data_IF_448238649973
#
_entry.id   IF_448238649973
#
_cell.length_a   1.000
_cell.length_b   1.000
_cell.length_c   1.000
_cell.angle_alpha   90.00
_cell.angle_beta   90.00
_cell.angle_gamma   90.00
#
_symmetry.space_group_name_H-M   'P 1'
#
loop_
_entity.id
_entity.type
_entity.pdbx_description
1 polymer ?
#
# COMPACT_ATOMS: atom_id res chain seq x y z
N UNK A 1 -58.94 -27.21 -26.02
CA UNK A 1 -58.49 -26.15 -25.03
C UNK A 1 -57.51 -26.42 -24.00
N UNK A 2 -56.25 -26.00 -24.29
CA UNK A 2 -55.31 -25.35 -23.86
C UNK A 2 -55.51 -25.40 -22.54
N UNK A 3 -54.02 -24.91 -21.34
CA UNK A 3 -52.95 -24.73 -21.70
C UNK A 3 -52.01 -25.99 -20.65
N UNK A 4 -50.67 -26.08 -20.72
CA UNK A 4 -49.64 -25.82 -20.01
C UNK A 4 -49.29 -25.21 -18.43
N UNK A 5 -48.63 -25.84 -17.93
CA UNK A 5 -47.31 -25.70 -17.54
C UNK A 5 -47.13 -24.96 -16.05
N UNK A 6 -47.08 -25.32 -15.30
CA UNK A 6 -45.06 -24.61 -14.90
C UNK A 6 -44.62 -24.63 -13.87
N UNK A 7 -44.14 -26.22 -13.52
CA UNK A 7 -42.76 -26.32 -12.42
C UNK A 7 -42.37 -24.59 -11.66
N UNK A 8 -43.03 -24.28 -10.61
CA UNK A 8 -41.95 -23.54 -9.61
C UNK A 8 -41.13 -23.76 -8.95
N UNK A 9 -39.94 -24.24 -9.82
CA UNK A 9 -38.50 -24.47 -8.77
C UNK A 9 -37.60 -24.03 -9.17
N UNK A 10 -37.19 -22.89 -10.08
CA UNK A 10 -35.51 -22.58 -10.70
C UNK A 10 -36.19 -20.65 -10.02
N UNK A 11 -35.83 -20.23 -8.81
CA UNK A 11 -35.76 -18.81 -8.83
C UNK A 11 -34.89 -18.50 -7.37
N UNK A 12 -34.21 -19.44 -7.07
CA UNK A 12 -34.22 -18.27 -5.68
C UNK A 12 -32.50 -18.66 -5.54
N UNK A 13 -31.47 -19.02 -6.68
CA UNK A 13 -29.70 -18.59 -6.76
C UNK A 13 -29.84 -17.59 -8.10
N UNK A 14 -30.38 -17.07 -8.49
CA UNK A 14 -30.48 -15.61 -9.59
C UNK A 14 -29.53 -14.88 -8.54
N UNK A 15 -30.42 -14.28 -7.63
CA UNK A 15 -30.45 -12.82 -7.07
C UNK A 15 -29.29 -12.33 -6.03
N UNK A 16 -28.22 -13.09 -5.97
CA UNK A 16 -27.09 -13.21 -5.14
C UNK A 16 -26.15 -11.79 -6.31
N UNK A 17 -25.89 -12.41 -7.21
CA UNK A 17 -25.46 -12.18 -8.11
C UNK A 17 -25.40 -10.78 -8.63
N UNK A 18 -26.76 -10.62 -9.21
CA UNK A 18 -27.69 -9.65 -9.64
C UNK A 18 -27.35 -8.14 -8.73
N UNK A 19 -27.24 -8.54 -6.90
CA UNK A 19 -27.10 -7.58 -6.42
C UNK A 19 -25.81 -7.00 -5.78
N UNK A 20 -24.77 -7.53 -6.17
CA UNK A 20 -23.41 -7.25 -5.97
C UNK A 20 -23.86 -6.05 -7.29
N UNK A 21 -23.63 -6.49 -8.40
CA UNK A 21 -23.24 -5.68 -9.78
C UNK A 21 -24.23 -4.01 -9.44
N UNK A 22 -25.58 -4.40 -8.93
CA UNK A 22 -26.73 -3.54 -9.01
C UNK A 22 -26.06 -2.37 -7.50
N UNK A 23 -25.50 -3.07 -7.01
CA UNK A 23 -24.66 -2.22 -5.40
C UNK A 23 -23.43 -1.64 -5.81
N UNK A 24 -22.72 -2.06 -7.09
CA UNK A 24 -21.50 -1.24 -7.31
C UNK A 24 -22.32 0.17 -8.34
N UNK A 25 -23.00 -0.20 -9.18
CA UNK A 25 -23.98 0.30 -10.44
C UNK A 25 -24.11 1.71 -9.65
N UNK A 26 -24.97 1.54 -8.05
CA UNK A 26 -25.52 2.67 -7.41
C UNK A 26 -24.40 2.84 -6.67
N UNK A 27 -23.17 2.65 -6.55
CA UNK A 27 -22.59 3.15 -5.52
C UNK A 27 -22.72 2.78 -3.57
N UNK A 28 -23.49 1.63 -3.81
CA UNK A 28 -23.62 1.33 -2.21
C UNK A 28 -22.41 0.49 -2.29
N UNK A 29 -21.37 0.38 -2.66
CA UNK A 29 -20.49 0.02 -2.24
C UNK A 29 -18.98 0.59 -2.91
N UNK A 30 -18.31 1.45 -2.20
CA UNK A 30 -17.38 2.21 -2.15
C UNK A 30 -16.37 1.66 -2.95
N UNK A 31 -15.84 1.14 -3.75
CA UNK A 31 -14.37 0.33 -4.52
C UNK A 31 -13.84 0.83 -2.77
N UNK A 32 -12.99 -0.55 -2.38
CA UNK A 32 -12.26 -0.45 -1.56
C UNK A 32 -10.82 0.76 -1.89
N UNK A 33 -10.31 1.65 -0.82
CA UNK A 33 -9.31 2.65 -1.54
C UNK A 33 -8.33 1.80 -1.57
N UNK A 34 -7.74 2.41 -3.00
CA UNK A 34 -6.26 1.81 -3.27
C UNK A 34 -5.02 1.28 -2.24
N UNK A 35 -5.04 0.46 -1.98
CA UNK A 35 -4.32 0.01 -1.03
C UNK A 35 -2.96 1.18 -0.30
N UNK A 36 -2.70 1.40 0.46
CA UNK A 36 -2.00 2.38 0.52
C UNK A 36 -1.00 2.58 1.86
N UNK A 37 0.28 3.31 2.13
CA UNK A 37 0.88 3.72 3.39
C UNK A 37 1.19 4.80 2.91
N UNK A 38 1.04 5.52 4.24
CA UNK A 38 1.30 7.04 4.94
C UNK A 38 2.47 6.73 5.93
N UNK A 39 3.80 7.47 5.91
CA UNK A 39 4.92 7.58 5.71
C UNK A 39 5.42 8.93 6.73
N UNK A 40 5.21 9.09 8.16
CA UNK A 40 5.51 9.82 8.90
C UNK A 40 6.97 9.89 8.77
N UNK A 41 7.80 11.29 8.44
CA UNK A 41 8.85 11.28 8.31
C UNK A 41 9.42 12.65 9.04
N UNK A 42 10.29 12.15 9.92
CA UNK A 42 10.74 13.27 10.76
C UNK A 42 12.36 13.85 9.89
N UNK A 43 12.66 15.11 9.44
CA UNK A 43 13.54 16.01 8.91
C UNK A 43 14.78 15.94 10.03
N UNK A 44 15.59 15.90 9.68
CA UNK A 44 16.77 16.37 10.79
C UNK A 44 17.13 17.61 10.89
N UNK A 45 16.95 19.12 11.72
CA UNK A 45 16.59 19.93 11.71
C UNK A 45 15.78 20.93 11.87
N UNK A 46 14.33 20.14 11.63
CA UNK A 46 13.67 20.58 11.27
C UNK A 46 12.18 20.14 12.63
N UNK A 47 11.29 20.71 13.41
CA UNK A 47 10.50 20.01 14.03
C UNK A 47 9.24 19.41 13.53
N UNK A 48 8.82 20.09 11.82
CA UNK A 48 8.25 19.27 11.24
C UNK A 48 8.29 18.14 10.80
N UNK A 49 6.59 17.02 10.93
CA UNK A 49 6.72 15.77 10.36
C UNK A 49 6.06 15.81 9.26
N UNK A 50 6.76 14.98 8.00
CA UNK A 50 6.35 15.36 6.63
C UNK A 50 5.92 14.01 6.32
N UNK A 51 4.36 14.04 5.92
CA UNK A 51 3.88 12.32 5.53
C UNK A 51 4.46 12.45 3.87
N UNK A 52 4.74 11.27 3.24
CA UNK A 52 4.98 10.78 2.36
C UNK A 52 4.20 9.75 2.36
N UNK A 53 3.01 9.96 1.03
CA UNK A 53 2.05 8.36 1.03
C UNK A 53 2.04 8.12 -0.47
N UNK A 54 2.75 6.23 -0.50
CA UNK A 54 2.55 5.46 -1.69
C UNK A 54 1.20 5.26 -1.66
N UNK A 55 0.99 4.42 -2.82
CA UNK A 55 -0.43 4.35 -3.32
C UNK A 55 -0.21 3.25 -4.02
N UNK A 56 -0.80 1.77 -3.94
CA UNK A 56 -0.56 0.78 -4.90
C UNK A 56 -1.95 0.48 -5.62
N UNK A 57 -1.68 0.06 -7.03
CA UNK A 57 -2.90 -0.03 -8.03
C UNK A 57 -2.47 -2.19 -7.98
N UNK A 58 -3.26 -2.72 -8.09
CA UNK A 58 -3.39 -4.10 -8.58
C UNK A 58 -3.00 -3.95 -10.20
N UNK A 59 -1.75 -5.12 -10.72
CA UNK A 59 -1.32 -5.52 -11.43
C UNK A 59 -1.66 -6.51 -11.85
N UNK A 60 -1.92 -6.70 -13.24
CA UNK A 60 -1.72 -8.26 -13.52
C UNK A 60 0.04 -8.48 -14.23
N UNK A 61 0.29 -7.72 -14.55
CA UNK A 61 1.84 -7.82 -14.40
C UNK A 61 3.14 -7.39 -13.51
N UNK A 62 3.75 -9.08 -13.47
CA UNK A 62 4.52 -9.39 -11.89
C UNK A 62 5.41 -7.94 -11.50
N UNK A 63 5.82 -7.32 -12.33
CA UNK A 63 6.82 -5.63 -12.19
C UNK A 63 6.52 -5.12 -12.43
N UNK A 64 5.46 -4.21 -12.62
CA UNK A 64 5.07 -2.82 -13.06
C UNK A 64 4.49 -1.77 -12.32
N UNK A 65 6.34 -0.84 -12.86
CA UNK A 65 5.92 0.13 -11.84
C UNK A 65 4.98 1.55 -12.11
N UNK A 66 4.15 1.10 -13.31
CA UNK A 66 3.14 1.91 -13.45
C UNK A 66 2.43 2.35 -12.19
N UNK A 67 1.66 1.05 -11.77
CA UNK A 67 0.52 0.62 -10.48
C UNK A 67 1.17 1.18 -8.96
N UNK A 68 2.14 2.01 -9.27
CA UNK A 68 2.62 2.73 -7.59
C UNK A 68 2.66 4.40 -8.21
N UNK A 69 2.15 4.65 -7.57
CA UNK A 69 2.05 6.62 -6.94
C UNK A 69 2.51 7.17 -5.63
N UNK A 70 2.94 8.29 -5.82
CA UNK A 70 2.94 8.87 -4.67
C UNK A 70 2.30 10.27 -4.53
N UNK A 71 1.12 9.77 -3.91
CA UNK A 71 0.31 10.70 -3.76
C UNK A 71 -0.80 10.81 -5.20
N UNK A 72 -1.18 9.99 -5.43
CA UNK A 72 -1.58 9.47 -6.87
C UNK A 72 -0.79 10.03 -7.77
N UNK A 73 0.70 10.85 -7.14
CA UNK A 73 1.12 10.75 -8.83
C UNK A 73 1.92 10.11 -9.11
N UNK A 74 1.69 9.81 -10.65
CA UNK A 74 3.20 8.82 -11.30
C UNK A 74 4.38 8.96 -11.43
N UNK A 75 4.82 7.89 -11.04
CA UNK A 75 6.68 7.97 -11.15
C UNK A 75 7.05 7.96 -12.46
N UNK A 76 8.02 8.69 -13.14
CA UNK A 76 8.54 8.73 -14.39
C UNK A 76 9.36 7.69 -14.02
N UNK A 77 9.68 6.48 -14.50
CA UNK A 77 10.31 5.42 -14.41
C UNK A 77 11.09 5.12 -15.74
N UNK A 78 12.69 5.15 -15.79
CA UNK A 78 13.30 4.61 -16.79
C UNK A 78 14.03 3.66 -16.34
N UNK A 79 14.71 2.48 -16.97
CA UNK A 79 15.32 1.56 -16.89
C UNK A 79 15.43 1.30 -15.15
N UNK A 80 14.20 1.27 -14.70
CA UNK A 80 14.06 0.96 -13.24
C UNK A 80 14.74 2.01 -11.98
N UNK A 81 15.04 3.54 -12.64
CA UNK A 81 15.17 4.70 -12.15
C UNK A 81 14.38 6.33 -12.65
N UNK A 82 14.16 6.65 -12.12
CA UNK A 82 13.90 8.14 -12.35
C UNK A 82 14.07 8.85 -11.19
N UNK A 83 13.24 10.79 -11.24
CA UNK A 83 13.73 11.56 -10.45
C UNK A 83 13.24 13.03 -10.70
N UNK A 84 12.70 13.69 -10.10
CA UNK A 84 11.47 14.58 -10.15
C UNK A 84 11.09 14.94 -8.75
N UNK A 85 10.38 16.14 -8.99
CA UNK A 85 9.70 16.89 -8.37
C UNK A 85 8.27 16.23 -7.57
N UNK A 86 7.78 16.08 -6.05
CA UNK A 86 6.81 15.04 -5.77
C UNK A 86 5.83 16.24 -5.09
N UNK A 87 4.64 16.32 -4.98
CA UNK A 87 3.86 17.34 -4.03
C UNK A 87 3.45 15.70 -3.09
N UNK A 88 3.92 16.80 -1.92
CA UNK A 88 3.71 16.08 -0.39
C UNK A 88 2.08 16.90 0.19
N UNK A 89 1.94 16.32 1.09
CA UNK A 89 0.62 16.40 2.18
C UNK A 89 0.86 18.02 2.35
N UNK A 90 -0.33 18.88 2.88
CA UNK A 90 0.04 20.28 3.12
C UNK A 90 0.86 21.20 2.38
N UNK A 91 0.96 21.71 1.15
CA UNK A 91 1.36 22.01 0.03
C UNK A 91 2.72 21.87 -0.05
N UNK A 92 3.73 20.99 0.66
CA UNK A 92 4.66 20.86 0.39
C UNK A 92 5.52 20.05 -0.64
N UNK A 93 6.71 20.06 -1.11
CA UNK A 93 7.21 20.11 -2.46
C UNK A 93 8.43 19.04 -2.20
N UNK A 94 8.93 18.10 -2.59
CA UNK A 94 10.22 17.58 -2.87
C UNK A 94 11.07 17.53 -3.93
N UNK A 95 12.04 17.73 -4.01
CA UNK A 95 12.56 17.10 -5.07
C UNK A 95 13.36 15.58 -4.37
N UNK A 96 12.89 14.82 -5.51
CA UNK A 96 13.19 13.22 -4.93
C UNK A 96 13.84 12.30 -6.44
N UNK A 97 15.25 11.14 -5.61
CA UNK A 97 15.04 10.21 -6.89
C UNK A 97 14.43 8.81 -6.81
N UNK A 98 14.22 8.26 -6.98
CA UNK A 98 13.57 6.76 -7.03
C UNK A 98 13.95 5.54 -7.47
N UNK A 99 14.53 4.49 -7.39
CA UNK A 99 14.78 3.33 -7.59
C UNK A 99 13.48 2.54 -7.45
N UNK A 100 13.49 1.31 -8.95
CA UNK A 100 11.95 0.83 -8.57
C UNK A 100 12.87 -0.74 -9.36
N UNK A 101 12.80 -2.15 -8.23
CA UNK A 101 13.38 -3.48 -9.06
C UNK A 101 12.43 -4.30 -8.39
N UNK A 102 12.12 -5.13 -8.82
CA UNK A 102 11.54 -6.27 -8.41
C UNK A 102 12.60 -7.69 -8.33
N UNK A 103 12.48 -8.74 -7.39
CA UNK A 103 12.92 -9.86 -7.10
C UNK A 103 11.99 -11.03 -6.91
N UNK A 104 12.16 -12.18 -7.96
CA UNK A 104 11.17 -13.30 -7.65
C UNK A 104 12.49 -14.65 -7.41
N UNK A 105 12.54 -14.63 -6.04
CA UNK A 105 12.87 -16.06 -5.24
C UNK A 105 12.48 -17.20 -5.92
N UNK A 106 13.02 -18.33 -6.27
CA UNK A 106 13.18 -19.62 -6.84
C UNK A 106 11.57 -20.19 -5.94
N UNK A 107 11.26 -19.78 -5.08
CA UNK A 107 9.90 -20.46 -4.21
C UNK A 107 9.36 -19.46 -3.64
N UNK A 108 9.16 -18.70 -4.33
CA UNK A 108 8.20 -17.17 -3.61
C UNK A 108 7.67 -16.56 -4.16
N UNK A 109 6.61 -15.46 -4.25
CA UNK A 109 6.02 -14.46 -4.72
C UNK A 109 6.70 -13.51 -5.25
N UNK A 110 6.51 -12.69 -6.42
CA UNK A 110 7.65 -11.76 -6.40
C UNK A 110 7.44 -10.40 -5.88
N UNK A 111 8.64 -10.06 -5.29
CA UNK A 111 8.35 -8.62 -4.26
C UNK A 111 9.02 -7.74 -5.07
N UNK A 112 8.24 -6.63 -4.99
CA UNK A 112 8.95 -5.31 -5.18
C UNK A 112 9.35 -4.22 -4.16
N UNK A 113 9.98 -4.02 -4.52
CA UNK A 113 11.41 -2.72 -3.75
C UNK A 113 10.99 -1.34 -4.67
N UNK A 114 10.58 -0.44 -3.94
CA UNK A 114 10.95 0.91 -4.44
C UNK A 114 11.20 1.74 -3.34
N UNK A 115 12.92 2.11 -3.98
CA UNK A 115 13.47 3.18 -3.02
C UNK A 115 13.28 4.91 -3.28
N UNK A 116 12.97 5.63 -2.49
CA UNK A 116 13.11 7.22 -2.38
C UNK A 116 14.05 7.76 -1.64
N UNK A 117 14.72 8.15 -2.53
CA UNK A 117 15.50 9.51 -1.75
C UNK A 117 15.53 11.02 -2.04
N UNK A 118 14.94 11.25 -1.03
CA UNK A 118 14.64 12.69 -0.52
C UNK A 118 15.89 13.75 -0.64
N UNK A 119 16.00 14.77 -1.82
CA UNK A 119 17.29 15.52 -1.75
C UNK A 119 16.87 16.94 -0.70
N UNK A 120 15.71 17.09 -1.21
CA UNK A 120 15.44 18.26 -0.69
C UNK A 120 13.75 18.27 -0.44
N UNK A 121 13.30 19.56 0.33
CA UNK A 121 11.84 20.11 0.53
C UNK A 121 11.85 21.67 0.71
N UNK A 122 10.78 22.34 0.10
CA UNK A 122 10.18 23.05 0.24
C UNK A 122 9.01 23.55 0.50
N UNK A 123 8.56 24.76 1.18
CA UNK A 123 6.92 24.92 1.52
C UNK A 123 6.37 26.37 1.21
N UNK A 124 6.35 26.65 -0.19
CA UNK A 124 6.25 27.90 -0.70
C UNK A 124 7.71 28.55 -0.54
N UNK A 125 8.42 28.66 -0.78
CA UNK A 125 9.77 29.23 0.01
C UNK A 125 11.35 28.91 -0.65
N UNK A 126 12.40 29.25 -0.41
CA UNK A 126 13.79 28.60 -0.56
C UNK A 126 13.73 27.07 -0.80
N UNK A 127 14.54 26.13 -1.92
CA UNK A 127 14.26 24.85 -1.62
C UNK A 127 15.22 24.27 -0.34
N UNK A 128 15.15 24.04 0.52
CA UNK A 128 16.09 23.32 1.69
C UNK A 128 16.67 21.90 1.17
N UNK A 129 17.46 21.46 1.59
CA UNK A 129 18.58 20.43 1.20
C UNK A 129 18.27 19.41 2.74
N UNK A 130 17.80 18.77 1.71
CA UNK A 130 17.94 17.61 3.39
C UNK A 130 18.76 16.13 3.04
N UNK A 131 19.71 15.66 3.87
CA UNK A 131 20.58 15.01 3.76
C UNK A 131 19.86 13.44 4.55
N UNK A 132 20.08 12.29 3.66
CA UNK A 132 19.93 11.33 4.21
C UNK A 132 18.49 11.14 4.27
N UNK A 133 17.45 11.57 3.60
CA UNK A 133 15.92 10.86 3.98
C UNK A 133 16.02 9.67 3.21
N UNK A 134 15.53 8.64 3.55
CA UNK A 134 15.90 7.53 2.05
C UNK A 134 14.26 6.68 3.12
N UNK A 135 13.76 6.30 2.69
CA UNK A 135 12.29 5.23 2.39
C UNK A 135 12.91 4.06 1.35
N UNK A 136 11.90 2.90 1.92
CA UNK A 136 12.09 1.80 0.96
C UNK A 136 11.13 0.72 1.50
N UNK A 137 10.61 1.16 0.72
CA UNK A 137 8.90 0.13 0.72
C UNK A 137 9.24 -1.16 -0.26
N UNK A 138 8.62 -1.87 0.40
CA UNK A 138 8.13 -3.32 -0.25
C UNK A 138 6.86 -3.94 -0.35
N UNK A 139 7.10 -4.34 -1.35
CA UNK A 139 5.35 -4.71 -2.04
C UNK A 139 4.99 -5.78 -2.96
N UNK A 140 4.06 -6.28 -2.86
CA UNK A 140 3.34 -6.84 -3.90
C UNK A 140 1.80 -5.97 -4.65
N UNK A 141 2.10 -6.17 -6.31
CA UNK A 141 0.77 -5.94 -6.66
C UNK A 141 0.62 -6.88 -7.66
N UNK A 142 0.39 -8.24 -7.52
CA UNK A 142 -0.66 -9.04 -7.64
C UNK A 142 -1.42 -9.46 -6.71
N UNK A 143 -2.64 -10.35 -7.08
CA UNK A 143 -3.72 -10.60 -5.61
C UNK A 143 -2.53 -11.62 -4.91
N UNK A 144 -2.75 -11.20 -3.69
CA UNK A 144 -3.41 -10.16 -2.38
C UNK A 144 -2.80 -8.70 -3.07
N UNK A 145 -3.09 -7.58 -2.97
CA UNK A 145 -1.74 -6.48 -3.09
C UNK A 145 -1.58 -6.34 -1.73
N UNK A 146 -0.56 -6.51 -0.89
CA UNK A 146 0.03 -6.15 -0.03
C UNK A 146 1.09 -5.06 0.07
N UNK A 147 1.74 -4.88 1.41
CA UNK A 147 2.82 -3.72 1.58
C UNK A 147 3.38 -5.34 2.49
N UNK A 148 4.80 -5.68 2.58
CA UNK A 148 5.66 -6.15 3.30
C UNK A 148 6.66 -6.01 4.31
N UNK A 149 6.99 -4.62 3.75
CA UNK A 149 7.50 -3.91 4.68
C UNK A 149 7.95 -2.35 4.15
N UNK A 150 8.01 -1.31 5.30
CA UNK A 150 8.50 -0.20 4.99
C UNK A 150 9.32 0.33 6.21
N UNK A 151 10.37 0.81 5.84
CA UNK A 151 11.79 1.26 6.07
C UNK A 151 12.65 2.55 5.71
N UNK A 152 12.56 3.15 7.23
CA UNK A 152 13.29 4.68 6.76
C UNK A 152 14.78 4.59 8.17
N UNK A 153 15.37 5.25 8.25
CA UNK A 153 16.01 5.93 9.11
C UNK A 153 15.11 7.42 9.86
N UNK A 154 14.00 8.11 9.04
CA UNK A 154 13.64 8.83 9.48
C UNK A 154 12.50 9.01 9.75
N UNK A 155 12.13 7.47 10.32
CA UNK A 155 10.69 7.44 10.93
C UNK A 155 10.80 8.74 12.21
N UNK A 156 9.68 9.58 11.79
CA UNK A 156 9.00 9.91 13.07
C UNK A 156 7.57 8.98 13.95
N UNK A 157 7.35 8.02 13.51
CA UNK A 157 5.96 7.38 13.99
C UNK A 157 5.73 6.32 13.07
N UNK A 158 5.08 5.56 13.63
CA UNK A 158 4.98 3.84 13.19
C UNK A 158 4.09 4.51 11.35
N UNK A 159 4.46 3.72 10.43
CA UNK A 159 3.76 3.90 9.34
C UNK A 159 2.02 3.35 9.33
N UNK A 160 1.62 4.44 8.65
CA UNK A 160 -0.41 4.24 9.24
C UNK A 160 -0.51 3.58 7.46
N UNK A 161 -1.39 2.34 7.43
CA UNK A 161 -1.42 1.40 6.13
C UNK A 161 -3.64 1.70 6.39
N UNK A 162 -3.72 2.06 4.60
CA UNK A 162 -5.24 2.38 4.64
C UNK A 162 -6.11 1.26 5.19
N UNK A 163 -7.01 1.30 4.97
CA UNK A 163 -8.04 0.31 5.06
C UNK A 163 -8.43 -0.59 4.51
N UNK A 164 -8.09 -1.85 4.50
CA UNK A 164 -8.21 -3.16 3.60
C UNK A 164 -6.48 -3.53 2.91
N UNK A 165 -5.76 -2.89 3.39
CA UNK A 165 -4.39 -3.04 2.86
C UNK A 165 -4.06 -4.26 3.80
N UNK A 166 -3.32 -4.98 3.08
CA UNK A 166 -3.00 -6.10 3.81
C UNK A 166 -1.12 -5.62 4.13
N UNK A 167 -0.93 -5.90 5.66
CA UNK A 167 0.65 -5.62 5.63
C UNK A 167 1.03 -6.92 6.40
N UNK A 168 2.12 -7.44 5.90
CA UNK A 168 2.79 -8.75 6.54
C UNK A 168 3.68 -8.03 7.78
N UNK A 169 3.46 -8.07 8.46
CA UNK A 169 4.78 -7.93 9.57
C UNK A 169 5.45 -9.07 9.82
N UNK A 170 6.75 -8.89 10.39
CA UNK A 170 7.66 -9.94 10.01
C UNK A 170 6.84 -10.72 11.54
N UNK A 171 6.96 -12.32 11.09
CA UNK A 171 6.04 -13.34 11.82
C UNK A 171 7.53 -13.36 13.13
N UNK A 172 6.55 -12.70 14.25
CA UNK A 172 6.59 -13.24 15.36
C UNK A 172 5.75 -14.54 16.00
N UNK A 173 6.78 -15.34 16.84
CA UNK A 173 6.25 -16.24 17.39
C UNK A 173 4.58 -16.21 18.09
N UNK A 174 3.41 -16.61 16.82
CA UNK A 174 2.37 -16.43 17.77
C UNK A 174 1.69 -16.59 18.66
N UNK A 175 0.76 -16.44 18.90
CA UNK A 175 -0.07 -16.91 20.16
C UNK A 175 -0.34 -18.72 20.50
N UNK A 176 -0.63 -19.41 21.15
CA UNK A 176 -1.13 -20.52 21.30
C UNK A 176 -0.31 -21.44 22.11
N UNK A 177 -0.21 -21.08 23.42
CA UNK A 177 -0.10 -22.53 24.40
C UNK A 177 -0.35 -21.79 26.21
N UNK A 178 -1.18 -21.56 26.37
CA UNK A 178 -1.71 -21.56 27.76
C UNK A 178 -1.79 -23.13 28.12
N UNK A 179 -1.23 -23.50 29.16
CA UNK A 179 -1.26 -24.72 30.02
C UNK A 179 -0.56 -24.67 31.24
N UNK A 180 -1.77 -23.79 32.36
CA UNK A 180 -1.74 -24.48 33.68
C UNK A 180 -0.78 -25.16 34.03
N UNK A 181 0.42 -24.71 35.73
CA UNK A 181 0.51 -25.34 36.49
C UNK A 181 1.39 -25.00 37.75
N UNK A 182 0.23 -24.46 38.46
CA UNK A 182 0.92 -24.33 40.30
C UNK A 182 2.10 -24.11 40.46
N UNK A 183 2.05 -23.11 41.28
CA UNK A 183 2.64 -22.93 42.64
C UNK A 183 3.20 -23.75 43.28
N UNK A 184 4.42 -23.00 44.06
CA UNK A 184 5.15 -23.07 45.27
C UNK A 184 6.73 -22.77 45.14
N UNK A 185 6.77 -22.12 46.38
CA UNK A 185 7.96 -21.97 47.22
C UNK A 185 9.41 -22.74 46.82
N UNK A 186 10.61 -22.13 46.66
CA UNK A 186 11.85 -22.25 47.45
C UNK A 186 12.62 -21.05 47.22
#
# INVERSE_FOLDING_TARGET
MRFLSISVCAAALARSVAAFDICLALGCLTPPDSPAVEIPLGIKGTDEVYIVRIDLKQSDKVCDPSNVTIFGQSLGIKDGRGRGMLHLAHGYWITANWEFSCATPKDSSTEHKLVLNIESINRNGPEEKVSDVKVVARFRQTHPVVFTSVESEALAADPRYSRGTLHYGPSGPGPDSEEWGLSSDL
#
